data_IF_949637269623
#
_entry.id   IF_949637269623
#
_cell.length_a   1.000
_cell.length_b   1.000
_cell.length_c   1.000
_cell.angle_alpha   90.00
_cell.angle_beta   90.00
_cell.angle_gamma   90.00
#
_symmetry.space_group_name_H-M   'P 1'
#
loop_
_entity.id
_entity.type
_entity.pdbx_description
1 polymer ?
#
# COMPACT_ATOMS: atom_id res chain seq x y z
N UNK A 1 -18.89 14.42 -20.63
CA UNK A 1 -19.45 13.97 -19.83
C UNK A 1 -17.88 12.99 -18.89
N UNK A 2 -17.73 14.30 -17.76
CA UNK A 2 -16.46 13.98 -17.28
C UNK A 2 -17.18 13.19 -15.89
N UNK A 3 -16.05 12.07 -15.72
CA UNK A 3 -16.07 11.43 -14.89
C UNK A 3 -15.64 12.07 -13.26
N UNK A 4 -15.80 12.54 -12.46
CA UNK A 4 -16.11 13.35 -11.48
C UNK A 4 -14.58 12.29 -10.42
N UNK A 5 -13.37 12.74 -10.47
CA UNK A 5 -12.45 12.37 -10.05
C UNK A 5 -12.81 11.51 -8.76
N UNK A 6 -13.68 12.19 -7.64
CA UNK A 6 -13.95 11.20 -6.33
C UNK A 6 -14.89 9.86 -7.30
N UNK A 7 -15.66 10.19 -7.76
CA UNK A 7 -16.48 9.00 -8.11
C UNK A 7 -15.60 7.67 -8.41
N UNK A 8 -14.25 8.08 -9.57
CA UNK A 8 -13.28 7.25 -9.85
C UNK A 8 -12.64 6.71 -8.82
N UNK A 9 -12.38 7.64 -7.54
CA UNK A 9 -11.70 6.76 -6.43
C UNK A 9 -12.38 6.27 -5.77
N UNK A 10 -13.84 6.44 -5.64
CA UNK A 10 -14.68 5.50 -4.88
C UNK A 10 -14.99 3.91 -5.55
N UNK A 11 -14.96 4.05 -6.84
CA UNK A 11 -14.96 3.03 -7.16
C UNK A 11 -14.01 2.12 -7.36
N UNK A 12 -12.43 2.86 -7.35
CA UNK A 12 -11.34 2.04 -7.37
C UNK A 12 -10.98 1.51 -5.65
N UNK A 13 -11.71 2.13 -4.76
CA UNK A 13 -11.29 1.34 -3.78
C UNK A 13 -12.37 0.35 -3.51
N UNK A 14 -13.62 0.27 -3.60
CA UNK A 14 -14.86 -0.73 -4.05
C UNK A 14 -14.30 -1.94 -4.18
N UNK A 15 -13.91 -1.65 -5.48
CA UNK A 15 -12.47 -2.75 -6.44
C UNK A 15 -11.52 -3.52 -5.81
N UNK A 16 -11.13 -2.53 -4.99
CA UNK A 16 -9.65 -2.50 -4.23
C UNK A 16 -10.02 -3.43 -2.95
N UNK A 17 -11.18 -3.19 -2.49
CA UNK A 17 -11.40 -4.09 -1.29
C UNK A 17 -12.02 -5.30 -1.76
N UNK A 18 -13.36 -5.47 -2.68
CA UNK A 18 -13.56 -6.51 -3.16
C UNK A 18 -12.39 -7.90 -3.50
N UNK A 19 -11.50 -7.27 -4.30
CA UNK A 19 -10.56 -7.99 -5.21
C UNK A 19 -9.76 -8.64 -3.66
N UNK A 20 -9.27 -7.81 -2.78
CA UNK A 20 -8.89 -8.56 -1.19
C UNK A 20 -9.81 -9.15 -0.32
N UNK A 21 -10.63 -9.03 -0.50
CA UNK A 21 -11.82 -10.37 -0.33
C UNK A 21 -12.18 -11.33 -0.75
N UNK A 22 -11.96 -11.30 -2.02
CA UNK A 22 -11.72 -12.62 -2.97
C UNK A 22 -10.85 -13.69 -2.93
N UNK A 23 -9.18 -12.60 -2.86
CA UNK A 23 -7.72 -13.34 -2.32
C UNK A 23 -7.91 -13.64 -1.17
N UNK A 24 -8.47 -13.05 0.34
CA UNK A 24 -8.61 -13.95 1.40
C UNK A 24 -9.33 -15.39 1.67
N UNK A 25 -10.64 -15.40 0.62
CA UNK A 25 -11.98 -16.38 0.14
C UNK A 25 -10.91 -17.44 -0.15
N UNK A 26 -10.29 -16.78 -1.00
CA UNK A 26 -9.33 -17.93 -2.49
C UNK A 26 -8.60 -18.80 -1.08
N UNK A 27 -8.03 -17.98 -0.06
CA UNK A 27 -7.05 -18.18 0.76
C UNK A 27 -7.71 -19.21 1.77
N UNK A 28 -8.79 -19.11 2.10
CA UNK A 28 -9.66 -19.72 3.11
C UNK A 28 -10.37 -20.79 2.35
N UNK A 29 -10.18 -21.16 0.88
CA UNK A 29 -10.50 -22.36 0.47
C UNK A 29 -9.29 -23.02 0.57
N UNK A 30 -7.98 -22.81 0.28
CA UNK A 30 -6.64 -23.30 -0.29
C UNK A 30 -5.45 -22.38 0.79
N UNK A 31 -5.98 -23.32 1.77
CA UNK A 31 -4.48 -22.79 3.03
C UNK A 31 -3.78 -22.92 2.58
N UNK A 32 -2.92 -23.65 1.42
CA UNK A 32 -1.43 -23.93 1.21
C UNK A 32 -0.90 -23.22 0.44
N UNK A 33 -1.82 -22.27 0.14
CA UNK A 33 -1.18 -21.18 -0.97
C UNK A 33 -1.00 -19.36 -0.20
N UNK A 34 -0.20 -19.53 0.86
CA UNK A 34 -0.29 -18.17 2.02
C UNK A 34 -0.10 -17.08 0.96
N UNK A 35 0.57 -16.89 -0.17
CA UNK A 35 0.68 -15.72 -0.53
C UNK A 35 -0.28 -15.10 -1.20
N UNK A 36 -1.58 -15.72 -1.38
CA UNK A 36 -3.16 -15.19 -1.81
C UNK A 36 -3.60 -14.65 -0.57
N UNK A 37 -3.16 -14.97 0.75
CA UNK A 37 -3.39 -14.01 1.93
C UNK A 37 -3.05 -13.09 2.54
N UNK A 38 -1.53 -12.79 1.66
CA UNK A 38 -0.81 -11.67 1.93
C UNK A 38 -1.49 -10.90 0.48
N UNK A 39 -1.73 -10.83 -0.32
CA UNK A 39 -1.83 -10.08 -1.48
C UNK A 39 -3.32 -9.86 -1.06
N UNK A 40 -4.31 -10.44 -0.69
CA UNK A 40 -5.57 -10.23 0.12
C UNK A 40 -5.69 -9.13 1.21
N UNK A 41 -4.52 -8.99 2.17
CA UNK A 41 -4.15 -8.13 3.13
C UNK A 41 -3.87 -6.89 2.60
N UNK A 42 -2.63 -7.14 1.51
CA UNK A 42 -2.23 -5.77 1.10
C UNK A 42 -3.51 -4.59 0.25
N UNK A 43 -3.99 -5.26 -0.20
CA UNK A 43 -5.74 -5.19 -1.29
C UNK A 43 -6.52 -4.46 0.01
N UNK A 44 -6.86 -5.10 1.19
CA UNK A 44 -7.59 -4.34 2.01
C UNK A 44 -7.04 -3.15 2.62
N UNK A 45 -6.08 -3.30 3.56
CA UNK A 45 -4.85 -1.94 3.59
C UNK A 45 -4.44 -0.97 2.63
N UNK A 46 -4.86 -1.15 1.19
CA UNK A 46 -4.45 0.00 0.06
C UNK A 46 -5.95 0.29 -0.13
N UNK A 47 -6.73 -0.51 0.07
CA UNK A 47 -8.31 0.19 -0.28
C UNK A 47 -9.12 0.94 0.78
N UNK A 48 -7.84 1.13 2.69
CA UNK A 48 -8.42 1.30 3.77
C UNK A 48 -7.73 2.75 3.46
N UNK A 49 -6.14 3.00 3.23
CA UNK A 49 -5.03 3.98 2.99
C UNK A 49 -6.34 4.74 2.12
N UNK A 50 -6.63 4.67 0.82
CA UNK A 50 -7.47 5.24 -0.28
C UNK A 50 -8.28 5.62 0.29
N UNK A 51 -9.44 4.99 1.44
CA UNK A 51 -10.15 5.23 1.71
C UNK A 51 -10.31 7.00 2.99
N UNK A 52 -9.19 6.58 3.32
CA UNK A 52 -8.58 8.01 4.32
C UNK A 52 -8.29 9.18 3.76
N UNK A 53 -7.32 8.58 2.47
CA UNK A 53 -6.99 9.61 1.57
C UNK A 53 -8.21 10.37 1.47
N UNK A 54 -9.26 9.86 0.69
CA UNK A 54 -10.58 10.41 -0.02
C UNK A 54 -11.32 11.16 1.01
N UNK A 55 -11.62 10.97 2.39
CA UNK A 55 -11.90 11.64 3.08
C UNK A 55 -11.19 13.09 3.92
N UNK A 56 -10.03 13.44 3.61
CA UNK A 56 -8.80 14.58 3.99
C UNK A 56 -10.26 15.32 3.32
N UNK A 57 -11.03 15.56 2.10
CA UNK A 57 -11.33 16.59 1.27
C UNK A 57 -12.36 16.76 2.70
N UNK A 58 -12.79 16.12 3.42
CA UNK A 58 -13.70 16.36 5.40
C UNK A 58 -12.49 16.91 5.81
N UNK A 59 -12.22 15.82 6.55
CA UNK A 59 -11.54 15.89 7.91
C UNK A 59 -9.72 16.58 7.31
N UNK A 60 -9.75 17.73 8.20
CA UNK A 60 -8.27 18.28 7.91
C UNK A 60 -7.65 17.92 8.82
N UNK A 61 -7.30 16.93 9.20
CA UNK A 61 -6.00 16.54 10.64
C UNK A 61 -4.81 15.90 9.49
N UNK A 62 -3.79 16.72 9.52
CA UNK A 62 -2.36 16.20 8.94
C UNK A 62 -1.97 15.10 8.85
N UNK A 63 -1.99 14.66 10.86
CA UNK A 63 -2.05 13.27 11.09
C UNK A 63 -2.88 12.14 10.62
N UNK A 64 -3.70 12.54 9.97
CA UNK A 64 -4.35 11.64 9.14
C UNK A 64 -3.73 10.80 7.85
N UNK A 65 -3.42 11.90 7.33
CA UNK A 65 -3.26 11.47 5.87
C UNK A 65 -1.52 11.05 5.87
N UNK A 66 -0.96 11.57 6.77
CA UNK A 66 0.53 10.58 7.47
C UNK A 66 0.64 9.53 7.85
N UNK A 67 -0.80 9.38 8.11
CA UNK A 67 -0.98 8.01 8.75
C UNK A 67 -1.98 6.71 7.21
N UNK A 68 -2.71 7.49 6.58
CA UNK A 68 -3.11 6.75 5.54
C UNK A 68 -1.54 6.80 4.64
N UNK A 69 -0.84 7.61 4.01
CA UNK A 69 0.39 7.14 3.22
C UNK A 69 1.48 6.00 3.78
N UNK A 70 1.82 6.29 5.12
CA UNK A 70 2.30 5.01 6.09
C UNK A 70 1.19 3.21 5.84
N UNK A 71 0.13 3.79 5.62
CA UNK A 71 -0.77 2.42 5.65
C UNK A 71 -0.69 1.68 4.18
N UNK A 72 -0.35 2.84 2.91
CA UNK A 72 -0.38 2.75 1.67
C UNK A 72 1.10 2.00 1.66
N UNK A 73 2.04 2.25 2.12
CA UNK A 73 3.72 2.03 1.75
C UNK A 73 3.51 0.32 2.69
N UNK A 74 3.05 0.42 4.36
CA UNK A 74 2.86 -1.03 4.20
C UNK A 74 2.11 -1.96 2.80
N UNK A 75 0.91 -1.60 2.73
CA UNK A 75 0.26 -2.05 1.80
C UNK A 75 1.28 -2.53 0.61
N UNK A 76 2.25 -1.49 -0.17
CA UNK A 76 3.60 -2.19 -1.16
C UNK A 76 4.49 -3.08 -0.65
N UNK A 77 4.44 -2.81 0.24
CA UNK A 77 5.46 -3.88 1.33
C UNK A 77 4.92 -5.22 1.26
N UNK A 78 3.65 -5.60 1.84
CA UNK A 78 3.15 -6.83 1.83
C UNK A 78 2.80 -7.19 0.32
N UNK A 79 2.73 -6.60 -0.93
CA UNK A 79 2.45 -6.88 -1.89
C UNK A 79 3.84 -7.38 -2.24
N UNK A 80 5.04 -7.31 -2.28
CA UNK A 80 6.14 -7.31 -2.22
C UNK A 80 6.54 -8.82 -1.34
N UNK A 81 6.16 -8.94 -0.43
CA UNK A 81 6.42 -10.17 0.78
C UNK A 81 5.60 -11.18 0.07
N UNK A 82 4.55 -11.15 -0.52
CA UNK A 82 3.58 -11.77 -1.53
C UNK A 82 3.79 -12.53 -2.88
N UNK A 83 4.70 -11.45 -3.49
CA UNK A 83 5.40 -12.18 -4.72
C UNK A 83 6.88 -13.05 -4.40
N UNK A 84 6.97 -12.83 -2.93
CA UNK A 84 8.36 -13.66 -2.63
C UNK A 84 7.60 -15.17 -2.28
N UNK A 85 6.63 -15.15 -1.83
CA UNK A 85 6.05 -16.24 -0.97
C UNK A 85 5.33 -17.23 -2.47
N UNK A 86 5.17 -16.55 -3.35
CA UNK A 86 4.96 -17.22 -4.36
C UNK A 86 5.99 -18.26 -4.79
N UNK A 87 6.97 -17.68 -4.75
CA UNK A 87 8.37 -18.00 -4.86
C UNK A 87 9.09 -19.06 -3.89
N UNK A 88 8.49 -19.73 -3.02
CA UNK A 88 8.29 -20.12 -1.85
C UNK A 88 9.38 -19.81 -0.88
N UNK A 89 10.17 -18.26 -1.08
CA UNK A 89 11.33 -17.60 -0.33
C UNK A 89 10.18 -17.02 0.81
N UNK A 90 10.93 -17.18 1.89
CA UNK A 90 10.73 -16.60 3.53
C UNK A 90 10.26 -15.04 3.21
N UNK A 91 9.35 -14.95 3.90
CA UNK A 91 8.64 -13.25 4.02
C UNK A 91 9.89 -12.77 5.42
N UNK A 92 9.97 -11.15 5.11
CA UNK A 92 11.22 -10.44 5.50
C UNK A 92 9.94 -9.02 5.70
N UNK A 93 9.89 -9.34 7.49
CA UNK A 93 8.10 -8.39 7.30
C UNK A 93 9.10 -6.95 7.83
N UNK A 94 10.64 -6.98 8.30
CA UNK A 94 11.23 -6.04 8.26
C UNK A 94 11.30 -5.32 7.06
N UNK A 95 11.67 -5.27 6.04
CA UNK A 95 12.19 -4.64 4.58
C UNK A 95 10.60 -4.17 4.27
N UNK A 96 9.30 -5.08 5.03
CA UNK A 96 8.03 -4.65 4.34
C UNK A 96 7.66 -3.33 5.21
N UNK A 97 8.35 -2.92 6.28
CA UNK A 97 8.10 -2.19 7.63
C UNK A 97 9.20 -0.70 7.31
N UNK A 98 9.99 -0.83 6.43
CA UNK A 98 10.99 -0.20 6.02
C UNK A 98 10.65 1.59 5.32
N UNK A 99 9.90 1.23 4.29
CA UNK A 99 8.64 2.44 3.65
C UNK A 99 8.18 3.10 4.87
N UNK A 100 6.95 2.76 5.12
CA UNK A 100 6.34 3.14 6.17
C UNK A 100 7.68 4.03 7.59
N UNK A 101 7.94 3.10 7.78
CA UNK A 101 9.28 3.65 8.76
C UNK A 101 10.08 5.05 8.41
N UNK A 102 10.21 5.16 6.98
CA UNK A 102 11.10 6.24 5.88
C UNK A 102 10.40 7.24 6.56
N UNK A 103 9.10 6.86 5.92
CA UNK A 103 7.83 7.98 5.53
C UNK A 103 7.51 8.67 6.81
N UNK A 104 7.65 8.03 8.10
CA UNK A 104 7.02 8.63 9.40
C UNK A 104 8.19 9.23 10.28
N UNK A 105 9.40 8.92 9.93
CA UNK A 105 10.40 9.58 10.23
C UNK A 105 10.84 11.05 9.19
N UNK A 106 10.67 10.60 8.41
CA UNK A 106 10.67 11.79 7.37
C UNK A 106 9.46 12.69 7.90
N UNK A 107 8.42 12.51 7.97
CA UNK A 107 7.02 13.61 8.75
C UNK A 107 7.23 14.28 9.94
N UNK A 108 8.31 13.71 10.78
CA UNK A 108 8.58 14.02 11.95
C UNK A 108 9.94 15.33 11.72
N UNK A 109 10.41 15.74 10.39
CA UNK A 109 11.02 16.58 9.94
C UNK A 109 10.21 18.25 9.68
N UNK A 110 10.44 18.80 10.67
CA UNK A 110 9.35 20.15 10.63
C UNK A 110 9.67 20.96 9.30
N UNK A 111 10.26 21.07 8.15
CA UNK A 111 10.63 21.63 7.15
C UNK A 111 10.09 20.87 6.22
N UNK A 112 9.92 19.13 6.17
CA UNK A 112 9.51 18.18 5.26
C UNK A 112 8.14 18.25 5.15
N UNK A 113 7.15 18.34 6.65
CA UNK A 113 6.19 18.35 6.89
C UNK A 113 5.40 19.16 5.99
N UNK A 114 5.37 20.50 5.99
CA UNK A 114 5.22 21.81 5.00
C UNK A 114 5.12 21.64 3.44
N UNK A 115 6.16 20.78 2.86
CA UNK A 115 6.78 20.85 1.55
C UNK A 115 5.57 19.83 0.85
N UNK A 116 4.66 20.51 -0.07
CA UNK A 116 3.96 19.31 -0.99
C UNK A 116 4.96 18.57 -1.88
N UNK A 117 5.98 19.14 -2.25
CA UNK A 117 6.75 18.42 -3.41
C UNK A 117 7.94 17.55 -2.83
N UNK A 118 8.37 17.56 -1.42
CA UNK A 118 9.17 16.53 -0.96
C UNK A 118 8.14 15.65 -0.42
N UNK A 119 7.28 15.28 -0.15
CA UNK A 119 5.96 14.35 -0.01
C UNK A 119 5.88 13.20 -0.96
N UNK A 120 5.59 14.41 -2.00
CA UNK A 120 5.54 13.21 -3.96
C UNK A 120 6.74 12.55 -4.13
N UNK A 121 8.40 13.49 -3.69
CA UNK A 121 9.38 12.80 -4.31
C UNK A 121 9.54 11.29 -3.15
N UNK A 122 9.21 11.29 -1.90
CA UNK A 122 9.51 10.55 -0.97
C UNK A 122 8.63 9.41 -0.87
N UNK A 123 7.51 9.68 -1.71
CA UNK A 123 6.50 8.61 -1.60
C UNK A 123 6.45 8.29 -3.29
N UNK A 124 6.81 9.20 -4.51
CA UNK A 124 7.29 8.28 -5.65
C UNK A 124 8.42 7.53 -5.36
N UNK A 125 9.74 7.82 -5.07
CA UNK A 125 11.48 6.89 -4.39
C UNK A 125 10.56 5.53 -3.63
N UNK A 126 9.74 5.71 -2.58
CA UNK A 126 9.76 4.46 -1.73
C UNK A 126 8.19 3.35 -2.67
N UNK A 127 7.67 4.03 -3.63
CA UNK A 127 6.72 3.21 -3.92
C UNK A 127 7.47 2.86 -5.33
N UNK A 128 8.34 3.54 -6.01
CA UNK A 128 9.05 3.18 -7.14
C UNK A 128 10.14 1.79 -6.70
N UNK A 129 10.49 1.90 -5.59
CA UNK A 129 11.87 0.99 -5.20
C UNK A 129 10.94 -0.34 -4.70
N UNK A 130 10.32 -0.08 -4.06
CA UNK A 130 9.43 -1.39 -3.41
C UNK A 130 8.44 -2.35 -5.47
N UNK A 131 8.30 -1.38 -6.15
CA UNK A 131 7.90 -2.00 -7.57
C UNK A 131 9.14 -2.75 -7.96
N UNK A 132 10.26 -1.83 -8.25
CA UNK A 132 11.52 -2.44 -8.70
C UNK A 132 12.27 -3.90 -7.83
N UNK A 133 11.58 -3.74 -6.64
CA UNK A 133 12.23 -4.77 -5.70
C UNK A 133 11.08 -6.75 -5.97
N UNK A 134 9.75 -5.69 -6.16
CA UNK A 134 8.43 -6.70 -6.72
C UNK A 134 8.88 -7.45 -7.84
N UNK A 135 9.44 -6.60 -8.68
CA UNK A 135 9.59 -6.99 -10.53
C UNK A 135 10.97 -7.78 -10.73
N UNK A 136 11.96 -7.38 -10.04
CA UNK A 136 12.95 -8.71 -9.73
C UNK A 136 13.29 -9.53 -9.16
N UNK A 137 12.01 -9.96 -8.22
CA UNK A 137 11.37 -10.94 -7.41
C UNK A 137 10.96 -12.15 -8.70
N UNK A 138 9.59 -11.26 -9.18
CA UNK A 138 9.52 -12.20 -10.02
C UNK A 138 10.11 -12.78 -11.31
N UNK A 139 11.39 -11.60 -11.60
CA UNK A 139 11.84 -11.96 -12.70
C UNK A 139 12.68 -12.75 -12.34
N UNK A 140 13.07 -13.38 -11.13
CA UNK A 140 14.03 -14.60 -11.01
C UNK A 140 13.24 -15.40 -10.35
N UNK A 141 12.50 -15.43 -10.41
CA UNK A 141 10.92 -16.97 -10.43
C UNK A 141 11.28 -17.74 -11.72
#
# INVERSE_FOLDING_TARGET
MFLDVPTLLVVSIFVTVILGLLLIFAWFQDRSIQALGWWGAAYLLGGLSAGMLSLQQFISSDISIDLASALLFVACGMSWNGARLFDGKDVRPFSMMAGALIWLLACQIPGFAESSMGRIVVSSLIISNYTLFTAFELWSA
#
